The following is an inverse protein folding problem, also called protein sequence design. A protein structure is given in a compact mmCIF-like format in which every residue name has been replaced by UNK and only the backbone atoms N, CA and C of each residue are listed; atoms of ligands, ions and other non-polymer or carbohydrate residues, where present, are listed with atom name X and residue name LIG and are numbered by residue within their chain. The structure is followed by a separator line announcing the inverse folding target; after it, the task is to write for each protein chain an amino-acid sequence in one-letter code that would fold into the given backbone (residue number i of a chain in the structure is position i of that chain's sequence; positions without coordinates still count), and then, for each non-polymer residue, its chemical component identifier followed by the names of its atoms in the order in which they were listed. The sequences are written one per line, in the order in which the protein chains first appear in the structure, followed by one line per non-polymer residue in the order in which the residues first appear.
data_IF_997498980448
#
_entry.id   IF_997498980448
#
_cell.length_a   1.000
_cell.length_b   1.000
_cell.length_c   1.000
_cell.angle_alpha   90.00
_cell.angle_beta   90.00
_cell.angle_gamma   90.00
#
_symmetry.space_group_name_H-M   'P 1'
#
loop_
_entity.id
_entity.type
_entity.pdbx_description
1 polymer ?
#
# COMPACT_ATOMS: atom_id res chain seq x y z
N UNK A 1 -11.48 2.58 16.41
CA UNK A 1 -10.25 1.26 16.53
C UNK A 1 -9.07 1.96 16.16
N UNK A 2 -7.77 1.87 17.30
CA UNK A 2 -6.55 2.31 17.05
C UNK A 2 -5.91 0.95 16.43
N UNK A 3 -5.85 1.28 14.86
CA UNK A 3 -5.31 0.19 13.78
C UNK A 3 -3.47 0.39 14.47
N UNK A 4 -3.39 -0.75 14.94
CA UNK A 4 -1.46 -0.89 15.87
C UNK A 4 -1.16 -1.28 14.26
N UNK A 5 -0.52 -0.41 13.80
CA UNK A 5 0.61 -0.56 12.73
C UNK A 5 1.70 -1.82 12.84
N UNK A 6 2.06 -2.93 12.17
CA UNK A 6 2.75 -3.71 12.45
C UNK A 6 3.95 -3.13 11.65
N UNK A 7 5.33 -3.65 12.31
CA UNK A 7 6.51 -3.27 11.47
C UNK A 7 6.92 -4.56 10.86
N UNK A 8 7.44 -4.07 9.76
CA UNK A 8 8.31 -5.73 8.90
C UNK A 8 9.62 -4.92 8.60
N UNK A 9 10.45 -5.92 8.84
CA UNK A 9 12.12 -5.92 8.12
C UNK A 9 12.03 -6.41 7.04
N UNK A 10 12.40 -5.78 5.51
CA UNK A 10 12.96 -6.66 4.72
C UNK A 10 14.45 -6.39 4.10
N UNK A 11 14.97 -7.55 4.14
CA UNK A 11 16.41 -7.63 3.72
C UNK A 11 16.16 -7.47 1.56
N UNK A 12 16.84 -6.53 1.54
CA UNK A 12 16.71 -6.49 -0.09
C UNK A 12 18.38 -6.71 -0.72
N UNK A 13 18.72 -6.77 -2.00
CA UNK A 13 19.84 -6.23 -2.22
C UNK A 13 19.76 -4.60 -3.11
N UNK A 14 21.32 -4.42 -3.12
CA UNK A 14 21.73 -2.89 -3.22
C UNK A 14 20.87 -2.66 -4.86
N UNK A 15 20.56 -3.20 -5.80
CA UNK A 15 20.43 -3.25 -6.68
C UNK A 15 18.55 -2.55 -6.78
N UNK A 16 17.82 -3.24 -5.96
CA UNK A 16 16.76 -3.44 -5.62
C UNK A 16 16.22 -2.30 -4.51
N UNK A 17 16.90 -1.89 -3.84
CA UNK A 17 16.52 -0.73 -3.10
C UNK A 17 17.16 0.75 -3.34
N UNK A 18 17.91 0.40 -4.19
CA UNK A 18 18.17 1.69 -5.06
C UNK A 18 17.05 1.87 -6.59
N UNK A 19 16.50 0.74 -6.70
CA UNK A 19 15.54 0.73 -7.79
C UNK A 19 14.11 1.54 -7.20
N UNK A 20 13.75 0.67 -5.81
CA UNK A 20 12.66 1.18 -4.50
C UNK A 20 12.73 2.54 -4.62
N UNK A 21 14.03 3.51 -4.41
CA UNK A 21 14.59 4.89 -3.84
C UNK A 21 14.00 5.45 -5.17
N UNK A 22 14.54 5.04 -5.84
CA UNK A 22 14.35 5.74 -7.44
C UNK A 22 12.81 5.72 -8.00
N UNK A 23 11.94 4.74 -7.63
CA UNK A 23 10.12 4.76 -8.15
C UNK A 23 9.71 5.81 -7.30
N UNK A 24 10.05 5.24 -5.85
CA UNK A 24 9.56 6.15 -4.90
C UNK A 24 9.71 7.87 -4.62
N UNK A 25 10.87 8.32 -5.84
CA UNK A 25 11.16 9.74 -5.61
C UNK A 25 10.55 10.52 -6.91
N UNK A 26 10.47 9.47 -7.68
CA UNK A 26 9.52 9.64 -9.15
C UNK A 26 7.85 9.76 -8.86
N UNK A 27 7.48 9.36 -7.77
CA UNK A 27 6.03 9.35 -7.70
C UNK A 27 5.60 10.23 -6.62
N UNK A 28 6.57 10.94 -6.07
CA UNK A 28 6.61 11.94 -4.99
C UNK A 28 6.15 11.23 -3.63
N UNK A 29 6.35 9.53 -3.31
CA UNK A 29 5.86 9.12 -2.05
C UNK A 29 6.97 8.25 -1.27
N UNK A 30 7.05 7.57 -0.16
CA UNK A 30 8.00 6.86 0.82
C UNK A 30 7.73 5.49 0.05
N UNK A 31 8.64 5.23 -0.09
CA UNK A 31 9.18 3.70 -0.39
C UNK A 31 8.52 2.73 0.52
N UNK A 32 8.41 3.36 1.33
CA UNK A 32 7.29 2.25 2.83
C UNK A 32 6.12 2.34 2.14
N UNK A 33 5.28 3.40 1.90
CA UNK A 33 4.34 3.24 0.98
C UNK A 33 4.16 2.63 -0.40
N UNK A 34 5.33 2.49 -1.59
CA UNK A 34 5.38 1.93 -2.51
C UNK A 34 5.34 0.42 -2.58
N UNK A 35 6.44 -0.14 -1.59
CA UNK A 35 6.23 -1.29 -1.23
C UNK A 35 5.07 -2.38 -0.32
N UNK A 36 4.21 -1.22 0.43
CA UNK A 36 2.97 -1.86 1.14
C UNK A 36 1.78 -1.52 -0.12
N UNK A 37 1.45 -0.69 -1.19
CA UNK A 37 0.72 -0.78 -2.20
C UNK A 37 1.00 -1.69 -3.31
N UNK A 38 2.37 -2.28 -3.23
CA UNK A 38 2.22 -3.37 -4.27
C UNK A 38 2.13 -4.47 -3.85
N UNK A 39 2.39 -4.77 -2.78
CA UNK A 39 2.18 -6.14 -1.76
C UNK A 39 0.68 -6.12 -1.78
N UNK A 40 0.04 -5.16 -1.60
CA UNK A 40 -1.58 -5.33 -1.52
C UNK A 40 -2.00 -5.28 -2.69
N UNK A 41 -1.71 -5.06 -4.11
CA UNK A 41 -1.64 -5.19 -5.50
C UNK A 41 -2.19 -6.71 -5.26
N UNK A 42 -0.70 -7.06 -5.18
CA UNK A 42 -0.32 -8.09 -5.54
C UNK A 42 -1.20 -9.69 -4.81
N UNK A 43 -1.43 -8.78 -3.40
CA UNK A 43 -2.00 -10.45 -2.57
C UNK A 43 -3.56 -10.14 -3.27
N UNK A 44 -4.10 -8.88 -3.47
CA UNK A 44 -5.51 -8.53 -4.17
C UNK A 44 -5.62 -9.38 -5.14
N UNK A 45 -4.40 -9.31 -6.08
CA UNK A 45 -4.58 -10.47 -7.78
C UNK A 45 -4.71 -12.18 -6.80
N UNK A 46 -3.81 -12.13 -6.00
CA UNK A 46 -3.52 -13.54 -5.57
C UNK A 46 -4.76 -13.95 -4.66
N UNK A 47 -5.68 -13.63 -4.21
CA UNK A 47 -6.93 -13.63 -3.71
C UNK A 47 -6.65 -13.75 -1.96
N UNK A 48 -5.83 -13.60 -1.76
CA UNK A 48 -5.48 -13.22 -0.09
C UNK A 48 -6.07 -12.33 0.65
N UNK A 49 -6.14 -11.10 -0.36
CA UNK A 49 -6.35 -9.94 0.95
C UNK A 49 -8.00 -9.52 -0.49
N UNK A 50 -8.94 -9.38 0.34
CA UNK A 50 -9.88 -8.56 -0.62
C UNK A 50 -9.84 -6.78 -1.01
N UNK A 51 -9.89 -7.21 -1.84
CA UNK A 51 -10.03 -5.75 -2.47
C UNK A 51 -10.73 -4.08 -1.65
N UNK A 52 -10.16 -3.11 -0.84
CA UNK A 52 -11.08 -2.34 -0.21
C UNK A 52 -11.87 -1.73 -0.89
N UNK A 53 -13.16 -1.79 -0.61
CA UNK A 53 -14.26 -0.85 -1.44
C UNK A 53 -14.21 -0.16 -0.96
N UNK A 54 -14.15 1.41 -1.68
CA UNK A 54 -13.96 2.96 -1.41
C UNK A 54 -15.49 2.70 -1.06
N UNK A 55 -15.52 2.93 0.58
CA UNK A 55 -17.20 3.29 1.02
C UNK A 55 -17.65 4.23 0.01
N UNK A 56 -18.63 4.26 -0.54
CA UNK A 56 -19.41 5.48 -1.12
C UNK A 56 -20.31 5.65 -0.35
N UNK A 57 -19.58 6.90 0.77
CA UNK A 57 -20.49 7.77 1.64
C UNK A 57 -21.50 8.47 0.42
N UNK A 58 -22.37 7.61 0.56
CA UNK A 58 -23.82 8.02 0.23
C UNK A 58 -24.56 8.78 1.14
N UNK A 59 -23.92 10.09 1.51
CA UNK A 59 -24.49 11.08 1.70
C UNK A 59 -26.27 11.29 1.38
N UNK A 60 -26.87 10.20 2.45
CA UNK A 60 -28.32 10.57 2.25
C UNK A 60 -28.59 12.28 3.18
N UNK A 61 -28.78 12.64 2.30
CA UNK A 61 -29.57 14.25 2.40
C UNK A 61 -30.86 13.81 2.73
N UNK A 62 -31.25 13.38 3.75
CA UNK A 62 -32.18 12.92 3.81
C UNK A 62 -33.08 14.75 4.01
N UNK A 63 -34.75 14.57 3.54
CA UNK A 63 -36.14 14.98 3.25
C UNK A 63 -35.78 16.31 4.49
#
# INVERSE_FOLDING_TARGET
MATTKKRILIQVDDDLDEALKACAEAEDRSVSSLVVSTMRELLVQKGYLQPKKLAKTTSDRKT
#
